data_IF_019688482193
#
_entry.id   IF_019688482193
#
_cell.length_a   1.000
_cell.length_b   1.000
_cell.length_c   1.000
_cell.angle_alpha   90.00
_cell.angle_beta   90.00
_cell.angle_gamma   90.00
#
_symmetry.space_group_name_H-M   'P 1'
#
loop_
_entity.id
_entity.type
_entity.pdbx_description
1 polymer ?
#
# COMPACT_ATOMS: atom_id res chain seq x y z
N UNK A 1 -15.92 -69.37 31.50
CA UNK A 1 -16.90 -68.38 31.94
C UNK A 1 -16.14 -66.92 31.61
N UNK A 2 -16.33 -66.21 30.52
CA UNK A 2 -15.88 -64.98 30.12
C UNK A 2 -16.76 -63.92 31.02
N UNK A 3 -15.91 -63.09 32.04
CA UNK A 3 -16.95 -62.10 32.42
C UNK A 3 -17.66 -60.66 31.46
N UNK A 4 -18.93 -60.96 31.53
CA UNK A 4 -19.80 -60.10 31.09
C UNK A 4 -19.20 -58.60 31.39
N UNK A 5 -18.83 -58.39 32.58
CA UNK A 5 -18.30 -56.95 33.01
C UNK A 5 -16.86 -56.25 32.25
N UNK A 6 -15.93 -57.30 31.87
CA UNK A 6 -14.74 -56.83 30.84
C UNK A 6 -15.29 -56.08 29.36
N UNK A 7 -16.24 -56.16 28.94
CA UNK A 7 -16.69 -56.41 27.21
C UNK A 7 -17.90 -54.36 27.79
N UNK A 8 -18.54 -54.50 29.04
CA UNK A 8 -18.65 -52.88 29.82
C UNK A 8 -17.99 -52.49 29.47
N UNK A 9 -17.38 -52.41 30.36
CA UNK A 9 -15.53 -51.61 30.69
C UNK A 9 -15.38 -51.33 29.65
N UNK A 10 -14.85 -52.14 28.73
CA UNK A 10 -14.20 -51.63 27.50
C UNK A 10 -15.19 -51.03 26.72
N UNK A 11 -16.32 -50.94 26.45
CA UNK A 11 -17.25 -49.80 25.64
C UNK A 11 -17.52 -48.90 26.36
N UNK A 12 -17.30 -48.73 27.45
CA UNK A 12 -17.17 -47.37 28.27
C UNK A 12 -16.41 -46.88 28.03
N UNK A 13 -14.55 -47.16 27.98
CA UNK A 13 -13.15 -46.59 27.66
C UNK A 13 -13.27 -46.03 26.04
N UNK A 14 -14.11 -46.90 25.25
CA UNK A 14 -13.81 -45.87 24.07
C UNK A 14 -14.68 -45.27 23.76
N UNK A 15 -16.19 -45.48 24.35
CA UNK A 15 -17.02 -44.52 23.93
C UNK A 15 -16.30 -43.20 24.68
N UNK A 16 -15.80 -43.01 26.24
CA UNK A 16 -15.05 -41.75 26.85
C UNK A 16 -14.10 -41.34 25.78
N UNK A 17 -13.25 -42.37 25.42
CA UNK A 17 -12.31 -41.67 24.55
C UNK A 17 -12.80 -40.78 23.05
N UNK A 18 -13.69 -41.51 22.52
CA UNK A 18 -14.54 -40.96 21.12
C UNK A 18 -14.86 -39.50 21.71
N UNK A 19 -15.28 -39.57 23.16
CA UNK A 19 -15.90 -37.81 23.62
C UNK A 19 -15.13 -36.82 23.19
N UNK A 20 -13.79 -37.61 24.16
CA UNK A 20 -12.60 -36.59 24.25
C UNK A 20 -11.76 -36.18 23.11
N UNK A 21 -11.80 -37.34 21.90
CA UNK A 21 -11.31 -36.96 20.61
C UNK A 21 -12.39 -35.85 19.88
N UNK A 22 -13.72 -36.02 20.44
CA UNK A 22 -14.90 -35.23 19.46
C UNK A 22 -14.11 -33.63 20.43
N UNK A 23 -14.10 -33.59 21.06
CA UNK A 23 -14.29 -32.50 22.22
C UNK A 23 -13.02 -31.62 21.65
N UNK A 24 -11.98 -32.15 21.86
CA UNK A 24 -10.57 -32.17 21.00
C UNK A 24 -10.86 -31.18 19.85
N UNK A 25 -10.77 -32.29 18.94
CA UNK A 25 -11.51 -31.70 17.25
C UNK A 25 -12.32 -30.09 17.60
N UNK A 26 -13.51 -30.30 18.17
CA UNK A 26 -14.44 -29.49 18.33
C UNK A 26 -13.29 -27.97 18.88
N UNK A 27 -12.52 -28.10 19.81
CA UNK A 27 -11.80 -27.25 20.50
C UNK A 27 -10.70 -26.64 19.66
N UNK A 28 -10.35 -27.47 18.19
CA UNK A 28 -8.96 -27.07 17.54
C UNK A 28 -9.78 -26.70 16.51
N UNK A 29 -11.19 -26.93 15.84
CA UNK A 29 -11.77 -26.43 14.86
C UNK A 29 -12.30 -24.81 15.57
N UNK A 30 -12.74 -24.46 16.45
CA UNK A 30 -13.25 -23.29 17.79
C UNK A 30 -11.97 -22.53 17.75
N UNK A 31 -10.31 -23.12 18.17
CA UNK A 31 -9.44 -22.56 17.94
C UNK A 31 -8.81 -22.40 16.77
N UNK A 32 -8.89 -21.05 16.17
CA UNK A 32 -8.64 -20.45 14.96
C UNK A 32 -7.71 -19.17 15.35
N UNK A 33 -6.44 -19.61 15.12
CA UNK A 33 -5.33 -18.63 15.51
C UNK A 33 -5.42 -17.10 14.66
N UNK A 34 -5.98 -16.94 13.65
CA UNK A 34 -6.31 -16.41 12.21
C UNK A 34 -7.53 -15.07 13.07
N UNK A 35 -7.97 -15.40 13.82
CA UNK A 35 -9.61 -14.41 14.07
C UNK A 35 -9.02 -13.50 14.72
N UNK A 36 -7.83 -13.37 15.21
CA UNK A 36 -7.05 -12.56 16.16
C UNK A 36 -6.42 -11.33 14.91
N UNK A 37 -6.17 -11.34 13.49
CA UNK A 37 -5.82 -9.95 12.92
C UNK A 37 -6.57 -9.40 12.20
N UNK A 38 -7.73 -9.41 12.77
CA UNK A 38 -8.81 -8.41 13.15
C UNK A 38 -9.17 -7.40 13.24
N UNK A 39 -8.06 -7.01 14.38
CA UNK A 39 -8.12 -6.10 15.44
C UNK A 39 -7.23 -5.04 16.00
N UNK A 40 -6.13 -5.33 15.11
CA UNK A 40 -4.62 -4.09 14.82
C UNK A 40 -5.14 -3.27 14.16
N UNK A 41 -5.34 -1.70 14.67
CA UNK A 41 -5.59 -0.44 14.05
C UNK A 41 -4.76 -0.63 12.96
N UNK A 42 -5.40 -0.43 11.75
CA UNK A 42 -4.77 -0.24 10.47
C UNK A 42 -3.33 0.84 10.36
N UNK A 43 -2.28 0.49 10.58
CA UNK A 43 -1.13 1.29 10.70
C UNK A 43 -0.57 1.90 9.08
N UNK A 44 -0.80 2.64 8.73
CA UNK A 44 -0.25 3.23 7.16
C UNK A 44 1.03 2.64 7.14
N UNK A 45 1.54 2.05 6.31
CA UNK A 45 3.33 1.78 6.31
C UNK A 45 4.21 1.69 4.91
N UNK A 46 3.17 2.74 4.14
CA UNK A 46 4.21 3.34 3.10
C UNK A 46 4.85 4.36 2.99
N UNK A 47 5.81 4.77 2.75
CA UNK A 47 6.49 6.09 2.60
C UNK A 47 6.10 7.35 2.65
N UNK A 48 4.93 7.21 2.34
CA UNK A 48 4.27 8.42 3.09
C UNK A 48 3.07 8.71 4.32
N UNK A 49 2.93 7.69 4.86
CA UNK A 49 2.44 7.40 6.01
C UNK A 49 2.44 8.99 7.06
N UNK A 50 3.65 9.63 7.01
CA UNK A 50 3.65 10.89 7.94
C UNK A 50 2.75 11.50 7.75
N UNK A 51 2.10 11.71 6.32
CA UNK A 51 0.86 12.97 5.74
C UNK A 51 -0.40 11.81 5.71
N UNK A 52 -1.47 12.80 6.53
CA UNK A 52 -2.83 11.57 5.41
C UNK A 52 -3.05 12.53 3.98
N UNK A 53 -3.56 11.79 3.57
CA UNK A 53 -3.53 11.81 2.28
C UNK A 53 -5.09 13.36 1.68
N UNK A 54 -5.96 13.00 3.00
CA UNK A 54 -6.73 14.35 3.15
C UNK A 54 -6.06 15.57 3.15
N UNK A 55 -5.16 15.77 3.77
CA UNK A 55 -4.41 17.12 4.41
C UNK A 55 -3.35 17.70 2.65
N UNK A 56 -3.37 16.66 1.82
CA UNK A 56 -2.53 17.17 0.67
C UNK A 56 -3.20 18.09 -0.17
N UNK A 57 -2.95 19.62 -0.40
CA UNK A 57 -3.32 20.67 -0.57
C UNK A 57 -2.94 20.55 -2.03
N UNK A 58 -1.69 20.48 -2.56
CA UNK A 58 -1.82 20.78 -3.68
C UNK A 58 0.14 19.46 -4.22
N UNK A 59 -0.26 19.35 -5.42
CA UNK A 59 0.67 18.45 -6.19
C UNK A 59 1.20 19.18 -7.56
N UNK A 60 2.35 18.62 -7.76
CA UNK A 60 3.30 19.18 -9.14
C UNK A 60 3.53 17.70 -9.65
N UNK A 61 2.97 17.22 -10.62
CA UNK A 61 3.70 16.51 -11.60
C UNK A 61 4.62 16.87 -13.10
N UNK A 62 5.55 16.30 -12.49
CA UNK A 62 6.53 16.48 -13.99
C UNK A 62 6.96 14.73 -14.34
N UNK A 63 6.63 15.11 -15.98
CA UNK A 63 7.15 14.04 -16.58
C UNK A 63 7.51 14.36 -18.00
N UNK A 64 9.09 13.85 -18.15
CA UNK A 64 9.61 14.04 -19.35
C UNK A 64 10.00 16.03 -19.24
N UNK A 65 9.56 16.75 -20.21
CA UNK A 65 9.73 17.87 -20.33
C UNK A 65 8.31 18.67 -20.01
N UNK A 66 7.09 18.05 -19.65
CA UNK A 66 6.04 18.37 -19.17
C UNK A 66 5.83 18.60 -17.76
N UNK A 67 4.99 20.17 -17.62
CA UNK A 67 4.99 19.59 -15.68
C UNK A 67 3.41 20.23 -15.24
N UNK A 68 2.62 19.53 -14.76
CA UNK A 68 1.12 20.02 -14.02
C UNK A 68 1.47 20.15 -12.58
N UNK A 69 0.89 21.38 -12.33
CA UNK A 69 0.37 21.83 -11.21
C UNK A 69 -1.07 21.81 -11.11
N UNK A 70 -1.62 21.08 -9.44
CA UNK A 70 -2.56 20.84 -8.76
C UNK A 70 -3.28 21.13 -7.59
N UNK A 71 -3.87 22.16 -7.26
CA UNK A 71 -4.82 22.53 -5.83
C UNK A 71 -5.91 21.55 -5.47
N UNK A 72 -5.98 21.22 -4.52
CA UNK A 72 -7.33 19.89 -3.85
C UNK A 72 -7.80 21.56 -3.46
N UNK A 73 -8.84 21.99 -4.00
CA UNK A 73 -9.95 22.88 -3.43
C UNK A 73 -11.30 22.16 -2.75
N UNK A 74 -12.36 22.75 -2.30
CA UNK A 74 -13.07 22.43 -1.20
C UNK A 74 -14.66 21.33 -2.70
N UNK A 75 -14.56 22.01 -4.24
CA UNK A 75 -15.04 20.70 -4.93
C UNK A 75 -13.95 19.61 -5.78
N UNK A 76 -12.68 19.75 -5.07
CA UNK A 76 -11.77 18.31 -5.37
C UNK A 76 -10.42 19.04 -6.09
N UNK A 77 -9.86 18.35 -7.10
CA UNK A 77 -8.91 18.56 -7.62
C UNK A 77 -9.08 19.42 -8.41
N UNK A 78 -8.13 20.62 -9.04
CA UNK A 78 -8.03 21.53 -9.96
C UNK A 78 -6.81 21.83 -10.77
N UNK A 79 -6.56 22.39 -11.86
CA UNK A 79 -5.49 22.88 -12.37
C UNK A 79 -4.95 24.12 -12.19
N UNK A 80 -4.24 24.19 -11.75
CA UNK A 80 -3.52 25.95 -11.22
C UNK A 80 -3.82 26.92 -11.70
N UNK A 81 -3.14 26.90 -13.20
CA UNK A 81 -3.46 28.16 -14.31
C UNK A 81 -5.01 28.02 -14.66
N UNK A 82 -5.85 26.90 -14.75
CA UNK A 82 -6.66 26.84 -15.63
C UNK A 82 -7.84 27.19 -14.75
N UNK A 83 -7.70 27.11 -13.46
CA UNK A 83 -8.77 26.66 -12.39
C UNK A 83 -9.69 25.70 -12.47
N UNK A 84 -9.65 25.04 -13.81
CA UNK A 84 -10.44 23.64 -14.37
C UNK A 84 -10.54 22.73 -13.29
N UNK A 85 -11.47 22.51 -12.83
CA UNK A 85 -11.62 20.81 -12.45
C UNK A 85 -10.91 19.78 -13.30
N UNK A 86 -10.21 19.00 -12.81
CA UNK A 86 -9.85 17.91 -13.00
C UNK A 86 -10.83 17.13 -13.46
N UNK A 87 -10.77 15.97 -14.52
CA UNK A 87 -11.82 14.90 -14.82
C UNK A 87 -11.91 13.66 -13.92
N UNK A 88 -13.08 12.95 -13.80
CA UNK A 88 -13.03 11.89 -12.42
C UNK A 88 -12.16 10.53 -12.69
N UNK A 89 -11.86 10.24 -13.91
CA UNK A 89 -11.11 9.47 -14.18
C UNK A 89 -9.46 9.47 -13.56
N UNK A 90 -8.93 11.13 -13.76
CA UNK A 90 -7.73 11.65 -13.25
C UNK A 90 -7.92 12.04 -11.70
N UNK A 91 -9.01 12.63 -11.68
CA UNK A 91 -9.49 12.40 -9.91
C UNK A 91 -9.36 11.30 -8.87
N UNK A 92 -9.71 10.04 -9.39
CA UNK A 92 -10.04 8.43 -8.91
C UNK A 92 -8.15 8.51 -8.75
N UNK A 93 -7.80 8.43 -10.08
CA UNK A 93 -6.15 7.40 -10.07
C UNK A 93 -5.53 8.52 -8.86
N UNK A 94 -5.49 9.85 -9.17
CA UNK A 94 -4.73 10.51 -8.25
C UNK A 94 -5.25 10.31 -6.19
N UNK A 95 -6.37 9.90 -6.41
CA UNK A 95 -6.83 9.57 -5.08
C UNK A 95 -5.75 8.22 -4.69
N UNK A 96 -6.17 7.40 -5.76
CA UNK A 96 -5.86 6.09 -5.81
C UNK A 96 -3.99 5.94 -5.45
N UNK A 97 -2.92 6.95 -5.83
CA UNK A 97 -1.87 7.28 -6.33
C UNK A 97 -1.33 7.90 -4.80
N UNK A 98 -2.15 8.37 -4.51
CA UNK A 98 -2.06 9.01 -2.66
C UNK A 98 -1.99 7.81 -1.71
N UNK A 99 -3.53 7.53 -1.67
CA UNK A 99 -3.24 6.27 -1.16
C UNK A 99 -2.76 5.05 -1.30
N UNK A 100 -1.91 4.83 -2.32
CA UNK A 100 -0.65 3.82 -2.55
C UNK A 100 0.36 4.31 -1.59
N UNK A 101 1.00 5.61 -2.19
CA UNK A 101 1.88 5.98 -1.29
C UNK A 101 1.81 6.36 0.37
N UNK A 102 0.67 6.21 0.99
CA UNK A 102 0.66 6.43 2.15
C UNK A 102 1.01 4.70 3.13
N UNK A 103 -0.51 3.82 2.32
CA UNK A 103 -0.36 2.80 2.52
C UNK A 103 0.77 1.30 2.23
N UNK A 104 1.24 1.88 0.97
CA UNK A 104 2.31 0.36 0.41
C UNK A 104 3.61 0.36 0.92
N UNK A 105 3.60 -0.56 1.66
CA UNK A 105 5.35 -0.56 2.01
C UNK A 105 6.14 -1.14 0.67
N UNK A 106 7.47 -0.41 1.07
CA UNK A 106 8.32 -0.84 -0.07
C UNK A 106 8.50 -2.31 -0.09
N UNK A 107 8.64 -3.05 -1.29
CA UNK A 107 9.44 -4.09 -1.32
C UNK A 107 10.76 -4.44 -0.38
N UNK A 108 11.84 -3.48 -1.26
CA UNK A 108 13.13 -3.15 -0.60
C UNK A 108 13.34 -1.63 -0.43
N UNK A 109 14.65 -1.59 0.68
CA UNK A 109 15.40 -0.22 0.94
C UNK A 109 16.29 -0.43 0.67
N UNK A 110 16.70 0.81 0.17
CA UNK A 110 18.31 0.76 -0.08
C UNK A 110 19.43 1.77 0.50
N UNK A 111 20.55 1.80 0.65
CA UNK A 111 21.70 2.75 1.33
C UNK A 111 22.12 3.47 0.26
N UNK A 112 22.19 2.84 -1.15
CA UNK A 112 22.91 3.86 -1.88
C UNK A 112 21.77 3.64 -2.83
N UNK A 113 22.52 4.67 -4.00
CA UNK A 113 21.81 4.66 -5.66
C UNK A 113 22.58 4.43 -6.87
N UNK A 114 22.06 3.51 -8.13
CA UNK A 114 22.70 3.42 -8.98
C UNK A 114 21.75 3.77 -9.95
N UNK A 115 22.97 4.38 -11.02
CA UNK A 115 22.80 4.49 -12.81
C UNK A 115 21.62 3.75 -12.88
N UNK A 116 21.78 2.52 -12.83
CA UNK A 116 21.01 1.66 -13.37
C UNK A 116 19.38 1.64 -13.23
N UNK A 117 19.80 2.56 -12.26
CA UNK A 117 17.80 2.63 -11.40
C UNK A 117 16.71 3.82 -11.74
N UNK A 118 17.57 4.40 -13.25
CA UNK A 118 16.57 5.14 -14.05
C UNK A 118 16.43 6.86 -13.24
N UNK A 119 16.86 6.81 -12.36
CA UNK A 119 16.43 8.21 -11.33
C UNK A 119 16.95 9.29 -12.39
N UNK A 120 17.95 9.42 -13.20
CA UNK A 120 18.83 10.56 -13.37
C UNK A 120 18.93 10.46 -14.89
N UNK A 121 17.56 11.17 -15.08
CA UNK A 121 16.43 12.13 -15.06
C UNK A 121 15.51 11.02 -15.23
N UNK A 122 14.35 11.14 -13.70
CA UNK A 122 13.72 10.15 -13.25
C UNK A 122 12.46 10.36 -14.81
N UNK A 123 12.04 8.77 -14.37
CA UNK A 123 10.81 8.89 -16.15
C UNK A 123 9.18 9.89 -15.24
N UNK A 124 9.29 9.83 -13.96
CA UNK A 124 7.57 10.88 -13.42
C UNK A 124 8.35 11.21 -12.52
N UNK A 125 8.22 12.52 -11.76
CA UNK A 125 8.44 13.08 -10.36
C UNK A 125 6.93 14.01 -9.85
N UNK A 126 6.79 13.62 -8.82
CA UNK A 126 5.82 14.10 -8.24
C UNK A 126 6.67 15.21 -6.59
N UNK A 127 5.65 15.81 -6.09
CA UNK A 127 6.06 17.16 -5.44
C UNK A 127 4.49 17.02 -4.83
N UNK A 128 4.47 16.92 -3.80
CA UNK A 128 3.41 16.92 -2.83
C UNK A 128 3.52 18.22 -1.54
N UNK A 129 2.18 18.75 -1.59
CA UNK A 129 2.34 19.82 -0.16
C UNK A 129 1.42 19.63 0.55
N UNK A 130 1.16 19.56 1.48
CA UNK A 130 -0.05 19.24 2.86
C UNK A 130 -0.25 21.28 3.46
N UNK A 131 -1.82 20.78 3.97
CA UNK A 131 -2.02 22.42 4.57
C UNK A 131 -0.98 22.90 5.55
N UNK A 132 -0.49 21.63 6.22
CA UNK A 132 0.22 22.12 7.60
C UNK A 132 2.34 22.34 6.59
N UNK A 133 2.08 22.84 5.40
CA UNK A 133 3.10 22.99 4.83
C UNK A 133 4.40 22.18 4.36
N UNK A 134 4.00 20.50 5.12
CA UNK A 134 4.60 19.72 4.88
C UNK A 134 4.85 19.01 3.23
N UNK A 135 6.18 18.87 2.92
CA UNK A 135 6.71 18.48 2.00
C UNK A 135 7.01 17.27 1.79
N UNK A 136 6.71 16.37 0.73
CA UNK A 136 7.23 15.04 0.24
C UNK A 136 7.26 15.34 -1.26
N UNK A 137 8.58 14.39 -1.59
CA UNK A 137 8.67 14.24 -3.52
C UNK A 137 8.94 12.85 -3.40
N UNK A 138 8.35 12.18 -4.80
CA UNK A 138 8.95 11.08 -5.41
C UNK A 138 9.36 11.10 -6.59
N UNK A 139 10.60 10.49 -7.01
CA UNK A 139 11.33 10.47 -7.96
C UNK A 139 10.71 8.89 -8.56
N UNK A 140 10.20 8.57 -9.41
CA UNK A 140 10.07 7.17 -10.26
C UNK A 140 10.56 6.85 -11.01
N UNK A 141 11.53 6.19 -11.15
CA UNK A 141 12.67 5.81 -12.08
C UNK A 141 12.44 4.46 -12.74
N UNK A 142 13.03 3.58 -13.42
CA UNK A 142 13.22 2.18 -14.10
C UNK A 142 12.45 1.29 -13.42
N UNK A 143 11.88 0.03 -14.26
CA UNK A 143 11.30 -0.75 -13.76
C UNK A 143 12.18 -2.07 -13.02
N UNK A 144 12.30 -2.92 -11.97
CA UNK A 144 13.69 -3.73 -11.57
C UNK A 144 13.49 -4.97 -13.01
N UNK A 145 14.60 -6.27 -12.65
CA UNK A 145 14.52 -6.81 -13.96
C UNK A 145 13.40 -7.75 -14.47
N UNK A 146 12.13 -7.99 -13.51
CA UNK A 146 11.42 -8.89 -13.23
C UNK A 146 10.05 -7.98 -13.98
N UNK A 147 10.23 -6.13 -13.79
CA UNK A 147 9.34 -5.47 -14.18
C UNK A 147 8.16 -5.42 -13.50
N UNK A 148 8.02 -6.10 -12.41
CA UNK A 148 6.80 -5.89 -11.47
C UNK A 148 7.19 -4.97 -10.09
N UNK A 149 8.07 -4.51 -10.46
CA UNK A 149 8.35 -3.40 -9.35
C UNK A 149 9.59 -2.28 -9.54
N UNK A 150 8.97 -0.85 -9.35
CA UNK A 150 10.10 0.41 -9.91
C UNK A 150 10.94 0.52 -8.91
N UNK A 151 12.52 1.21 -8.90
CA UNK A 151 13.02 2.37 -8.53
C UNK A 151 12.16 3.93 -8.01
N UNK A 152 12.23 3.75 -6.75
CA UNK A 152 11.68 5.17 -6.14
C UNK A 152 12.51 5.77 -4.81
N UNK A 153 12.86 7.33 -5.93
CA UNK A 153 13.81 7.81 -4.48
C UNK A 153 12.86 8.68 -3.58
N UNK A 154 12.50 8.68 -2.51
CA UNK A 154 11.76 9.72 -2.05
C UNK A 154 12.18 10.57 -1.31
N UNK A 155 11.84 11.82 -0.86
CA UNK A 155 12.25 13.05 -0.22
C UNK A 155 11.53 13.35 0.73
N UNK A 156 11.64 13.18 1.98
CA UNK A 156 10.14 13.80 2.87
C UNK A 156 11.13 14.02 3.95
N UNK A 157 11.28 15.08 5.06
CA UNK A 157 11.39 15.77 5.94
C UNK A 157 13.04 15.94 6.40
N UNK A 158 13.58 16.45 4.81
CA UNK A 158 14.74 16.69 5.06
C UNK A 158 15.32 15.04 4.84
N UNK A 159 15.42 14.16 4.39
CA UNK A 159 15.76 12.84 4.47
C UNK A 159 15.47 12.58 2.86
N UNK A 160 16.56 11.55 2.76
CA UNK A 160 16.34 11.01 1.36
C UNK A 160 16.04 9.49 1.52
N UNK A 161 15.62 8.59 0.93
CA UNK A 161 15.48 7.35 1.13
C UNK A 161 15.09 6.97 -0.71
N UNK A 162 15.80 5.75 -0.72
CA UNK A 162 15.67 5.12 -2.12
C UNK A 162 14.97 3.50 -2.14
N UNK A 163 13.78 3.34 -2.84
CA UNK A 163 13.03 2.07 -2.37
C UNK A 163 12.87 1.50 -3.60
N UNK A 164 12.53 0.03 -3.71
CA UNK A 164 11.65 -0.68 -5.00
C UNK A 164 10.23 -0.89 -4.61
N UNK A 165 9.47 0.05 -5.14
CA UNK A 165 8.31 -0.10 -4.77
C UNK A 165 7.38 -1.16 -5.60
N UNK A 166 6.65 -1.46 -5.46
CA UNK A 166 5.65 -2.66 -6.86
C UNK A 166 5.16 -1.91 -7.48
N UNK A 167 4.64 -2.47 -9.42
CA UNK A 167 4.32 -1.19 -9.73
C UNK A 167 2.84 -0.65 -9.56
N UNK A 168 2.48 -1.78 -9.08
CA UNK A 168 1.00 -0.90 -9.05
C UNK A 168 0.63 0.34 -7.84
N UNK A 169 1.95 0.95 -7.37
CA UNK A 169 2.22 1.82 -6.71
C UNK A 169 2.41 3.03 -7.63
N UNK A 170 2.94 2.81 -9.05
CA UNK A 170 3.31 3.98 -9.75
C UNK A 170 1.96 4.09 -11.26
N UNK A 171 1.33 2.84 -11.35
CA UNK A 171 0.36 2.85 -12.36
C UNK A 171 -0.70 4.04 -12.39
N UNK A 172 -1.52 4.56 -11.07
CA UNK A 172 -2.02 5.43 -11.27
C UNK A 172 -1.55 6.54 -11.93
N UNK A 173 -0.24 6.95 -11.30
CA UNK A 173 0.47 8.00 -11.16
C UNK A 173 0.79 8.32 -13.23
N UNK A 174 0.81 7.03 -13.73
CA UNK A 174 1.57 7.20 -14.80
C UNK A 174 -0.21 6.98 -16.03
N UNK A 175 -1.17 6.72 -14.84
CA UNK A 175 -2.69 6.98 -15.59
C UNK A 175 -3.26 8.66 -15.87
N UNK A 176 -2.92 8.78 -14.58
CA UNK A 176 -2.77 11.00 -14.30
C UNK A 176 -2.17 11.78 -14.98
N UNK A 177 -0.87 10.92 -15.66
CA UNK A 177 -0.01 11.54 -16.35
C UNK A 177 -1.05 11.40 -18.04
N UNK A 178 -0.99 10.12 -18.34
CA UNK A 178 -1.74 10.17 -19.61
C UNK A 178 -3.14 10.84 -20.12
N UNK A 179 -3.89 11.09 -19.01
CA UNK A 179 -5.37 11.76 -18.70
C UNK A 179 -5.03 13.35 -19.04
N UNK A 180 -4.14 13.42 -18.30
CA UNK A 180 -3.59 15.10 -18.18
C UNK A 180 -2.76 15.41 -19.79
N UNK A 181 -2.60 14.52 -20.45
CA UNK A 181 -1.65 15.12 -22.06
C UNK A 181 -2.99 14.69 -23.37
N UNK A 182 -4.24 14.65 -22.73
CA UNK A 182 -5.27 14.54 -23.83
C UNK A 182 -5.86 16.01 -23.92
#
# INVERSE_FOLDING_TARGET
MAHPLLHSLQRQAWALAGAAAALLLLGLALYSPDRQKGLTEFEAIGPMRHIETAAITALRIEAGQRQWNLERRASGWQMDMAGAPVDAATRDALEMGLRLLHNSPPERSFGTESSDFGLTPPTLRIHLRSADGTRFEADFGGANATGLARYVRIRAQGRSALHLMSDYVVEPWEQVVRSLQQ
#
